data_IF_372677530155
#
_entry.id   IF_372677530155
#
_cell.length_a   1.000
_cell.length_b   1.000
_cell.length_c   1.000
_cell.angle_alpha   90.00
_cell.angle_beta   90.00
_cell.angle_gamma   90.00
#
_symmetry.space_group_name_H-M   'P 1'
#
loop_
_entity.id
_entity.type
_entity.pdbx_description
1 polymer ?
#
# COMPACT_ATOMS: atom_id res chain seq x y z
N UNK A 1 16.96 24.05 14.67
CA UNK A 1 16.61 22.89 15.76
C UNK A 1 15.51 22.22 15.57
N UNK A 2 15.84 21.08 15.24
CA UNK A 2 14.62 20.44 14.66
C UNK A 2 14.02 20.18 15.93
N UNK A 3 12.56 20.75 16.24
CA UNK A 3 11.95 19.82 17.19
C UNK A 3 11.05 18.48 16.63
N UNK A 4 11.55 17.55 17.63
CA UNK A 4 11.50 16.20 17.08
C UNK A 4 9.98 16.26 17.40
N UNK A 5 9.36 15.53 15.88
CA UNK A 5 7.95 15.13 16.11
C UNK A 5 7.63 14.14 16.66
N UNK A 6 7.05 14.82 18.00
CA UNK A 6 6.50 14.18 18.87
C UNK A 6 4.55 13.98 18.46
N UNK A 7 5.00 12.40 17.72
CA UNK A 7 3.54 12.05 17.41
C UNK A 7 2.71 11.71 18.75
N UNK A 8 1.51 12.31 19.26
CA UNK A 8 0.82 11.76 20.41
C UNK A 8 0.52 10.12 20.41
N UNK A 9 0.51 10.12 21.10
CA UNK A 9 0.09 8.60 21.44
C UNK A 9 -0.65 7.59 21.10
N UNK A 10 -2.01 8.74 21.41
CA UNK A 10 -3.51 8.38 21.00
C UNK A 10 -3.41 8.42 18.99
N UNK A 11 -2.67 8.98 18.33
CA UNK A 11 -2.24 8.62 16.75
C UNK A 11 -1.35 7.64 16.23
N UNK A 12 -0.92 7.43 17.30
CA UNK A 12 -0.03 6.03 16.71
C UNK A 12 -0.89 4.73 16.95
N UNK A 13 -1.31 4.68 18.43
CA UNK A 13 -2.56 3.84 17.97
C UNK A 13 -3.36 3.68 16.88
N UNK A 14 -3.81 4.81 16.17
CA UNK A 14 -4.64 4.90 15.12
C UNK A 14 -3.64 4.20 14.05
N UNK A 15 -2.59 4.73 13.78
CA UNK A 15 -1.48 4.49 12.79
C UNK A 15 -0.98 3.08 13.08
N UNK A 16 -1.02 2.24 13.99
CA UNK A 16 -0.88 0.57 14.39
C UNK A 16 -2.32 0.18 13.73
N UNK A 17 -3.24 0.14 13.82
CA UNK A 17 -4.41 0.10 13.71
C UNK A 17 -4.92 -0.19 12.07
N UNK A 18 -4.27 1.28 11.30
CA UNK A 18 -4.07 1.21 9.92
C UNK A 18 -3.24 0.42 9.40
N UNK A 19 -2.31 0.29 9.72
CA UNK A 19 -1.05 -0.67 9.32
C UNK A 19 -1.48 -2.07 9.21
N UNK A 20 -1.74 -2.60 10.52
CA UNK A 20 -2.63 -4.06 10.72
C UNK A 20 -3.09 -4.59 9.90
N UNK A 21 -4.61 -3.34 9.37
CA UNK A 21 -5.11 -3.60 8.89
C UNK A 21 -5.41 -3.63 7.22
N UNK A 22 -4.12 -3.16 6.92
CA UNK A 22 -3.10 -3.13 5.45
C UNK A 22 -1.79 -4.18 5.14
N UNK A 23 -1.62 -4.41 6.00
CA UNK A 23 -0.68 -5.75 6.26
C UNK A 23 -1.08 -7.02 5.86
N UNK A 24 -2.68 -7.11 5.92
CA UNK A 24 -3.29 -8.99 5.47
C UNK A 24 -3.14 -8.63 4.18
N UNK A 25 -3.10 -7.52 3.50
CA UNK A 25 -2.74 -7.73 1.89
C UNK A 25 -1.41 -7.95 1.55
N UNK A 26 -0.53 -7.62 1.93
CA UNK A 26 1.34 -7.62 1.96
C UNK A 26 0.93 -9.01 2.34
N UNK A 27 0.71 -9.94 3.67
CA UNK A 27 0.77 -10.88 3.96
C UNK A 27 0.45 -12.16 2.66
N UNK A 28 -0.69 -11.68 2.00
CA UNK A 28 -1.28 -12.54 1.62
C UNK A 28 -0.43 -12.46 -0.52
N UNK A 29 0.44 -11.56 -0.23
CA UNK A 29 1.18 -11.76 -1.73
C UNK A 29 2.18 -12.32 -1.49
N UNK A 30 2.79 -12.43 0.03
CA UNK A 30 3.68 -12.81 0.20
C UNK A 30 3.87 -14.47 0.79
N UNK A 31 2.60 -14.64 0.76
CA UNK A 31 2.46 -16.13 0.49
C UNK A 31 1.85 -16.76 -1.21
N UNK A 32 1.56 -16.09 -1.95
CA UNK A 32 1.18 -15.98 -3.23
C UNK A 32 2.89 -16.36 -3.53
N UNK A 33 3.63 -15.71 -3.42
CA UNK A 33 5.11 -15.74 -3.38
C UNK A 33 5.97 -17.33 -3.38
N UNK A 34 5.06 -17.49 -1.91
CA UNK A 34 5.64 -18.89 -1.46
C UNK A 34 5.34 -19.83 -2.12
N UNK A 35 3.92 -19.96 -2.79
CA UNK A 35 3.05 -21.04 -3.20
C UNK A 35 3.42 -21.13 -4.40
N UNK A 36 4.39 -20.10 -5.30
CA UNK A 36 4.99 -20.12 -6.99
C UNK A 36 6.39 -20.50 -6.25
N UNK A 37 6.92 -20.76 -5.18
CA UNK A 37 7.99 -21.37 -4.92
C UNK A 37 8.38 -22.71 -5.10
N UNK A 38 9.77 -23.50 -5.90
CA UNK A 38 9.73 -24.53 -6.35
C UNK A 38 9.02 -26.06 -5.31
N UNK A 39 9.13 -25.42 -4.21
CA UNK A 39 8.82 -26.50 -3.07
C UNK A 39 7.25 -26.66 -3.59
N UNK A 40 6.73 -25.99 -3.63
CA UNK A 40 5.20 -26.46 -4.41
C UNK A 40 4.69 -26.81 -6.13
N UNK A 41 5.76 -26.25 -6.79
CA UNK A 41 5.58 -26.44 -8.25
C UNK A 41 5.75 -28.12 -8.59
N UNK A 42 6.79 -29.09 -7.71
CA UNK A 42 7.49 -30.25 -7.90
C UNK A 42 6.43 -31.08 -7.23
N UNK A 43 5.22 -30.60 -6.52
CA UNK A 43 3.83 -31.56 -5.74
C UNK A 43 2.85 -31.21 -6.35
N UNK A 44 2.65 -29.96 -7.13
CA UNK A 44 1.50 -29.61 -7.70
C UNK A 44 1.74 -29.37 -9.41
N UNK A 45 1.12 -30.12 -9.74
CA UNK A 45 1.61 -29.45 -11.58
C UNK A 45 0.14 -28.77 -11.76
N UNK A 46 1.13 -27.45 -12.41
CA UNK A 46 0.22 -25.89 -13.06
C UNK A 46 -0.03 -25.07 -11.51
N UNK A 47 0.78 -24.68 -10.72
CA UNK A 47 0.54 -23.82 -9.56
C UNK A 47 0.20 -22.28 -10.05
N UNK A 48 0.66 -22.28 -11.18
CA UNK A 48 0.42 -20.79 -11.76
C UNK A 48 -1.11 -20.51 -12.06
N UNK A 49 -1.67 -21.85 -12.44
CA UNK A 49 -3.16 -21.35 -12.83
C UNK A 49 -4.07 -20.47 -11.52
N UNK A 50 -3.75 -21.29 -10.43
CA UNK A 50 -5.35 -20.83 -9.22
C UNK A 50 -4.19 -19.81 -8.51
N UNK A 51 -3.42 -19.55 -8.47
CA UNK A 51 -2.55 -18.28 -8.51
C UNK A 51 -2.54 -17.07 -9.16
N UNK A 52 -3.01 -16.89 -10.65
CA UNK A 52 -3.35 -16.46 -11.55
C UNK A 52 -4.77 -15.95 -11.23
N UNK A 53 -5.83 -16.76 -10.89
CA UNK A 53 -7.55 -16.76 -10.76
C UNK A 53 -7.51 -15.83 -9.42
N UNK A 54 -6.50 -16.50 -8.52
CA UNK A 54 -6.69 -15.98 -6.98
C UNK A 54 -6.11 -14.58 -7.17
N UNK A 55 -5.64 -14.13 -8.33
CA UNK A 55 -4.69 -12.69 -8.15
C UNK A 55 -5.60 -11.93 -8.52
N UNK A 56 -6.13 -12.55 -9.50
CA UNK A 56 -7.45 -11.90 -10.74
C UNK A 56 -8.20 -11.20 -9.86
N UNK A 57 -8.73 -12.21 -8.76
CA UNK A 57 -10.18 -11.98 -8.39
C UNK A 57 -9.47 -10.58 -6.87
N UNK A 58 -8.45 -10.90 -6.23
CA UNK A 58 -8.01 -10.32 -5.69
C UNK A 58 -8.04 -8.56 -5.93
N UNK A 59 -7.08 -8.53 -7.36
CA UNK A 59 -6.90 -7.14 -8.14
C UNK A 59 -8.20 -6.50 -8.34
N UNK A 60 -9.06 -7.70 -8.92
CA UNK A 60 -10.73 -7.03 -9.30
C UNK A 60 -11.74 -6.46 -7.91
N UNK A 61 -11.91 -6.85 -7.05
CA UNK A 61 -12.41 -6.33 -5.23
C UNK A 61 -11.53 -5.43 -4.93
N UNK A 62 -10.20 -5.19 -5.43
CA UNK A 62 -9.43 -3.98 -4.94
C UNK A 62 -9.42 -2.80 -5.92
N UNK A 63 -10.03 -3.03 -7.11
CA UNK A 63 -10.41 -1.96 -8.21
C UNK A 63 -11.61 -1.93 -7.73
N UNK A 64 -12.20 -2.42 -7.88
CA UNK A 64 -13.89 -1.93 -7.39
C UNK A 64 -14.32 -0.83 -6.58
N UNK A 65 -13.29 -1.57 -5.38
CA UNK A 65 -13.33 -0.55 -4.20
C UNK A 65 -12.58 0.79 -4.39
N UNK A 66 -11.37 1.35 -5.32
CA UNK A 66 -10.59 1.93 -5.00
C UNK A 66 -11.69 3.52 -5.89
N UNK A 67 -10.99 4.59 -5.77
CA UNK A 67 -11.23 5.70 -6.00
C UNK A 67 -11.00 5.90 -7.25
N UNK A 68 -11.52 6.97 -8.16
CA UNK A 68 -11.27 6.94 -9.49
C UNK A 68 -9.99 7.50 -9.95
N UNK A 69 -9.06 7.91 -9.50
CA UNK A 69 -7.65 8.38 -9.31
C UNK A 69 -7.27 6.98 -9.01
N UNK A 70 -7.25 6.01 -8.24
CA UNK A 70 -6.43 4.99 -7.81
C UNK A 70 -6.73 4.00 -8.80
N UNK A 71 -7.88 3.55 -9.34
CA UNK A 71 -8.15 3.06 -10.90
C UNK A 71 -7.22 3.60 -11.68
N UNK A 72 -7.64 4.61 -12.25
CA UNK A 72 -6.53 5.31 -12.89
C UNK A 72 -4.51 4.82 -12.82
N UNK A 73 -4.09 5.21 -11.89
CA UNK A 73 -3.11 4.14 -11.68
C UNK A 73 -2.84 2.97 -11.54
N UNK A 74 -3.73 2.20 -10.79
CA UNK A 74 -3.63 1.40 -11.71
C UNK A 74 -3.55 0.19 -12.26
N UNK A 75 -4.56 1.01 -13.40
CA UNK A 75 -4.54 0.55 -14.83
C UNK A 75 -2.93 0.75 -15.33
N UNK A 76 -2.70 2.40 -15.22
CA UNK A 76 -1.13 2.53 -16.10
C UNK A 76 0.59 1.92 -15.25
N UNK A 77 -0.50 1.23 -13.89
CA UNK A 77 0.86 0.71 -13.18
C UNK A 77 0.76 -1.28 -13.73
N UNK A 78 -0.53 -1.25 -14.22
CA UNK A 78 -0.51 -2.93 -15.09
C UNK A 78 0.33 -3.01 -16.42
N UNK A 79 -0.10 -1.60 -17.02
CA UNK A 79 0.41 -1.78 -18.90
C UNK A 79 2.12 -1.36 -18.34
N UNK A 80 2.63 -0.94 -17.32
CA UNK A 80 3.87 -0.25 -17.34
C UNK A 80 4.38 -1.30 -16.70
N UNK A 81 3.75 -2.49 -15.59
CA UNK A 81 4.68 -3.61 -14.55
C UNK A 81 4.48 -4.55 -16.37
N UNK A 82 3.46 -4.68 -16.78
CA UNK A 82 3.62 -6.28 -18.10
C UNK A 82 4.81 -5.40 -19.01
N UNK A 83 5.05 -4.42 -19.77
CA UNK A 83 6.02 -3.80 -20.47
C UNK A 83 7.34 -3.87 -19.92
N UNK A 84 7.16 -3.41 -18.67
CA UNK A 84 8.48 -3.84 -17.99
C UNK A 84 9.15 -5.38 -17.48
N UNK A 85 7.98 -6.14 -16.89
CA UNK A 85 8.72 -7.36 -17.32
C UNK A 85 8.63 -7.96 -18.32
N UNK A 86 7.68 -7.59 -19.67
CA UNK A 86 8.38 -7.81 -21.06
C UNK A 86 10.09 -8.05 -21.82
N UNK A 87 10.03 -6.60 -21.33
CA UNK A 87 11.08 -6.29 -21.42
C UNK A 87 12.13 -6.91 -20.82
N UNK A 88 12.41 -6.68 -19.65
CA UNK A 88 13.77 -7.45 -18.78
C UNK A 88 13.34 -9.13 -18.99
N UNK A 89 11.96 -10.04 -18.99
CA UNK A 89 12.64 -11.38 -18.97
C UNK A 89 12.45 -11.50 -20.70
N UNK A 90 11.93 -11.23 -21.49
CA UNK A 90 12.19 -11.96 -22.87
C UNK A 90 13.06 -10.67 -23.75
N UNK A 91 13.15 -9.45 -23.57
CA UNK A 91 14.09 -8.93 -24.63
C UNK A 91 15.62 -8.91 -24.03
N UNK A 92 15.75 -8.45 -22.36
CA UNK A 92 17.00 -8.33 -22.25
C UNK A 92 17.61 -9.61 -21.81
N UNK A 93 16.36 -11.03 -21.15
CA UNK A 93 17.16 -12.11 -20.80
C UNK A 93 17.44 -12.20 -19.59
N UNK A 94 17.12 -10.97 -18.55
CA UNK A 94 17.47 -10.74 -17.00
C UNK A 94 17.39 -11.99 -16.19
N UNK A 95 16.30 -12.73 -16.51
CA UNK A 95 15.63 -13.65 -15.93
C UNK A 95 14.53 -14.05 -16.51
N UNK A 96 14.57 -15.49 -16.59
CA UNK A 96 13.25 -16.55 -17.20
C UNK A 96 12.35 -16.65 -15.98
N UNK A 97 10.54 -16.69 -16.64
CA UNK A 97 9.97 -17.71 -15.92
C UNK A 97 9.94 -19.03 -16.24
N UNK A 98 9.66 -19.99 -14.97
CA UNK A 98 9.90 -20.84 -15.17
C UNK A 98 8.66 -22.00 -16.72
N UNK A 99 8.02 -21.02 -16.91
CA UNK A 99 7.08 -21.64 -18.00
C UNK A 99 7.39 -20.34 -19.77
N UNK A 100 8.61 -20.10 -19.19
CA UNK A 100 9.10 -19.51 -20.50
C UNK A 100 7.44 -18.07 -20.89
N UNK A 101 6.85 -18.00 -19.71
CA UNK A 101 6.13 -16.76 -20.10
C UNK A 101 6.05 -15.95 -19.14
N UNK A 102 5.23 -14.13 -19.30
CA UNK A 102 4.92 -13.47 -17.92
C UNK A 102 3.51 -14.25 -17.18
N UNK A 103 3.49 -14.47 -16.48
CA UNK A 103 2.62 -14.76 -15.58
C UNK A 103 1.56 -13.58 -14.91
N UNK A 104 0.54 -13.38 -15.56
CA UNK A 104 -0.40 -12.39 -15.06
C UNK A 104 -0.17 -11.79 -13.90
N UNK A 105 -0.21 -12.74 -12.97
CA UNK A 105 -0.27 -12.28 -11.39
C UNK A 105 1.21 -11.38 -11.12
N UNK A 106 2.02 -11.46 -11.39
CA UNK A 106 3.42 -10.72 -11.49
C UNK A 106 2.80 -9.29 -11.79
N UNK A 107 2.23 -8.35 -13.53
CA UNK A 107 1.79 -7.16 -13.41
C UNK A 107 0.30 -7.15 -12.59
N UNK A 108 -0.37 -7.59 -12.70
CA UNK A 108 -1.40 -6.87 -11.62
C UNK A 108 -0.66 -7.30 -9.84
N UNK A 109 0.12 -7.81 -9.60
CA UNK A 109 0.73 -7.66 -8.27
C UNK A 109 1.06 -6.29 -8.16
N UNK A 110 1.57 -5.61 -9.03
CA UNK A 110 2.68 -4.87 -9.45
C UNK A 110 1.60 -3.84 -8.84
N UNK A 111 0.73 -3.93 -9.86
CA UNK A 111 -0.80 -2.81 -9.62
C UNK A 111 -1.08 -2.66 -8.61
N UNK A 112 -1.86 -3.74 -7.55
CA UNK A 112 -2.26 -3.97 -6.76
C UNK A 112 -1.60 -3.37 -5.58
N UNK A 113 -0.42 -3.21 -5.43
CA UNK A 113 1.12 -2.61 -4.59
C UNK A 113 0.89 -1.34 -4.39
N UNK A 114 0.70 -1.02 -5.69
CA UNK A 114 0.64 0.34 -6.44
C UNK A 114 -0.07 0.72 -5.34
N UNK A 115 -1.79 0.71 -5.80
CA UNK A 115 -2.33 1.28 -5.72
C UNK A 115 -2.58 1.28 -3.57
N UNK A 116 -1.87 0.11 -3.20
CA UNK A 116 -2.59 0.36 -1.73
C UNK A 116 -1.38 1.25 -1.48
N UNK A 117 0.11 0.87 -1.60
CA UNK A 117 1.05 2.41 -0.69
C UNK A 117 0.31 3.64 -1.40
N UNK A 118 -0.33 4.21 -2.76
CA UNK A 118 -0.91 5.56 -2.89
C UNK A 118 -1.96 5.83 -1.93
N UNK A 119 -3.02 4.75 -1.98
CA UNK A 119 -4.03 5.14 -1.00
C UNK A 119 -3.47 5.00 0.33
N UNK A 120 -2.67 4.47 1.04
CA UNK A 120 -1.94 4.25 2.32
C UNK A 120 -1.14 5.41 2.57
N UNK A 121 -0.22 6.53 1.31
CA UNK A 121 1.03 7.89 1.92
C UNK A 121 -0.90 8.78 1.80
N UNK A 122 -2.05 8.57 1.47
CA UNK A 122 -2.66 9.85 1.09
C UNK A 122 -3.32 9.71 2.96
N UNK A 123 -3.35 8.56 3.46
CA UNK A 123 -4.59 8.59 4.56
C UNK A 123 -3.34 8.79 5.71
N UNK A 124 -2.09 8.65 5.24
CA UNK A 124 -0.75 8.74 6.55
C UNK A 124 -1.15 10.99 6.16
N UNK A 125 -0.59 11.42 4.96
CA UNK A 125 -1.02 12.97 4.61
C UNK A 125 -1.78 12.91 5.38
N UNK A 126 -3.42 12.94 5.14
CA UNK A 126 -4.60 13.60 6.21
C UNK A 126 -3.74 13.29 7.93
N UNK A 127 -3.66 12.34 8.10
CA UNK A 127 -3.77 12.06 9.58
C UNK A 127 -2.68 13.20 10.01
N UNK A 128 -1.50 13.02 8.89
CA UNK A 128 -0.10 14.02 10.08
C UNK A 128 -0.94 15.80 9.62
N UNK A 129 -1.88 16.12 8.36
CA UNK A 129 -2.20 17.48 8.71
C UNK A 129 -3.08 17.51 9.91
N UNK A 130 -3.71 16.69 10.04
CA UNK A 130 -5.00 16.27 11.22
C UNK A 130 -4.21 16.86 12.65
N UNK A 131 -3.23 16.10 13.00
CA UNK A 131 -2.37 16.37 14.07
C UNK A 131 -1.73 17.49 13.93
N UNK A 132 -1.22 18.00 13.02
CA UNK A 132 -0.81 19.64 13.14
C UNK A 132 -2.06 20.90 13.09
N UNK A 133 -2.99 20.32 12.84
CA UNK A 133 -4.37 21.47 13.35
C UNK A 133 -4.82 21.54 14.83
N UNK A 134 -4.55 20.26 15.01
CA UNK A 134 -4.99 19.75 16.12
C UNK A 134 -4.12 20.28 17.03
N UNK A 135 -2.51 20.63 16.67
CA UNK A 135 -1.72 21.48 17.70
C UNK A 135 -1.58 22.23 17.90
N UNK A 136 -2.32 23.14 16.62
CA UNK A 136 -1.89 24.88 16.45
C UNK A 136 -3.46 25.14 16.75
N UNK A 137 -4.58 24.59 16.91
CA UNK A 137 -5.70 25.16 17.72
C UNK A 137 -5.58 24.72 19.31
N UNK A 138 -5.29 23.90 20.11
CA UNK A 138 -4.59 23.63 21.25
C UNK A 138 -3.41 24.69 22.31
N UNK A 139 -2.97 24.90 20.88
CA UNK A 139 -1.87 26.24 21.47
C UNK A 139 -2.42 27.72 21.70
N UNK A 140 -3.15 27.82 20.64
CA UNK A 140 -3.98 29.38 20.76
C UNK A 140 -4.76 29.08 21.84
N UNK A 141 -5.75 28.35 22.14
CA UNK A 141 -6.88 28.05 23.45
C UNK A 141 -5.67 28.37 24.21
N UNK A 142 -4.65 27.09 24.97
CA UNK A 142 -3.83 27.98 25.79
C UNK A 142 -3.38 29.05 26.49
N UNK A 143 -2.79 29.83 25.12
CA UNK A 143 -2.61 31.51 25.03
C UNK A 143 -3.85 32.50 25.59
N UNK A 144 -5.18 32.04 24.75
CA UNK A 144 -6.27 32.61 25.10
C UNK A 144 -6.94 32.65 26.75
N UNK A 145 -6.56 31.67 27.20
CA UNK A 145 -7.12 31.36 28.62
C UNK A 145 -5.87 31.87 29.85
N UNK A 146 -4.51 31.64 29.29
CA UNK A 146 -3.68 32.52 29.97
C UNK A 146 -3.48 34.12 29.95
N UNK A 147 -4.69 34.41 29.09
CA UNK A 147 -4.40 36.39 29.06
C UNK A 147 -6.13 36.63 29.72
N UNK A 148 -7.06 35.78 29.67
CA UNK A 148 -7.89 36.03 30.72
C UNK A 148 -8.15 35.83 32.24
N UNK A 149 -7.27 34.88 32.46
CA UNK A 149 -6.29 34.80 33.67
C UNK A 149 -6.01 35.96 34.52
N UNK A 150 -4.62 37.07 33.42
CA UNK A 150 -4.46 37.80 34.36
C UNK A 150 -5.30 39.35 33.93
N UNK A 151 -6.22 39.11 33.41
CA UNK A 151 -7.07 40.39 33.25
C UNK A 151 -8.32 40.30 34.55
N UNK A 152 -7.68 39.86 35.47
CA UNK A 152 -8.97 39.68 36.76
C UNK A 152 -7.60 39.92 37.99
N UNK A 153 -6.63 40.71 38.02
CA UNK A 153 -6.24 41.63 39.09
C UNK A 153 -6.75 43.32 39.26
#
# INVERSE_FOLDING_TARGET
MMSLFTIPKSDFKKLIKVFNRRIGLFIIFVFILFFDGNYFVEHIYNSQIPINILMIFGFTVMFWRANPRTKKLMIYAVIIGFGGEYLFSRVLGMYSYRLENVPLYVPLGHAALYGRIFMFSKTLYIIVILSNNWCFTKHKNTSVQSRVTQGHI
#
